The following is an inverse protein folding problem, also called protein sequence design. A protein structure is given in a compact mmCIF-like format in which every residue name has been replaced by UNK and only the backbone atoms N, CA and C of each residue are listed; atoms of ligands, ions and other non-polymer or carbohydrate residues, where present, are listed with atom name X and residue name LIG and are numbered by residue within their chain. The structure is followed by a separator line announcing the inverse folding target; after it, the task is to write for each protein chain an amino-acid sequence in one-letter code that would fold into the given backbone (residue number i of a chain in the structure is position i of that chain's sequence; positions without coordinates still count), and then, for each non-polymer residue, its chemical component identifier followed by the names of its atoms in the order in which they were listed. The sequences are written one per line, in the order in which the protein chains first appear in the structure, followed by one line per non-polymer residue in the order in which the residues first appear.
data_IF_823537951592
#
_entry.id   IF_823537951592
#
_cell.length_a   1.000
_cell.length_b   1.000
_cell.length_c   1.000
_cell.angle_alpha   90.00
_cell.angle_beta   90.00
_cell.angle_gamma   90.00
#
_symmetry.space_group_name_H-M   'P 1'
#
loop_
_entity.id
_entity.type
_entity.pdbx_description
1 polymer ?
#
# COMPACT_ATOMS: atom_id res chain seq x y z
N UNK A 1 -27.56 19.95 -54.65
CA UNK A 1 -27.30 20.12 -53.46
C UNK A 1 -26.92 18.75 -52.63
N UNK A 2 -25.86 18.33 -52.72
CA UNK A 2 -25.37 16.86 -52.81
C UNK A 2 -24.88 16.92 -51.17
N UNK A 3 -25.43 16.21 -50.77
CA UNK A 3 -25.20 15.35 -49.34
C UNK A 3 -23.94 14.23 -49.46
N UNK A 4 -22.67 14.95 -49.02
CA UNK A 4 -21.24 13.86 -48.75
C UNK A 4 -21.66 13.29 -48.24
N UNK A 5 -22.08 12.04 -47.70
CA UNK A 5 -22.04 11.12 -46.35
C UNK A 5 -20.46 10.96 -46.28
N UNK A 6 -19.78 11.71 -45.67
CA UNK A 6 -18.39 11.30 -44.88
C UNK A 6 -17.98 10.18 -44.13
N UNK A 7 -18.65 8.75 -44.84
CA UNK A 7 -18.27 7.89 -43.83
C UNK A 7 -16.74 7.91 -43.48
N UNK A 8 -16.39 8.21 -42.38
CA UNK A 8 -15.66 7.75 -41.23
C UNK A 8 -15.12 6.28 -41.85
N UNK A 9 -13.60 5.83 -42.19
CA UNK A 9 -13.46 4.34 -42.12
C UNK A 9 -13.83 4.19 -40.56
N UNK A 10 -14.32 3.29 -40.18
CA UNK A 10 -14.58 2.48 -39.01
C UNK A 10 -12.78 1.91 -39.01
N UNK A 11 -11.85 2.24 -38.29
CA UNK A 11 -10.70 2.13 -37.83
C UNK A 11 -10.85 0.41 -37.33
N UNK A 12 -10.74 -0.79 -38.40
CA UNK A 12 -10.90 -2.20 -37.71
C UNK A 12 -9.45 -1.72 -37.44
N UNK A 13 -9.34 -2.41 -36.00
CA UNK A 13 -8.19 -2.66 -35.02
C UNK A 13 -7.33 -3.65 -35.59
N UNK A 14 -6.07 -3.26 -36.06
CA UNK A 14 -5.23 -4.66 -36.49
C UNK A 14 -4.99 -5.74 -35.33
N UNK A 15 -5.43 -7.44 -35.91
CA UNK A 15 -5.81 -8.12 -35.10
C UNK A 15 -4.23 -8.25 -34.69
N UNK A 16 -3.30 -8.51 -35.09
CA UNK A 16 -1.45 -8.62 -34.68
C UNK A 16 -1.33 -7.32 -33.54
N UNK A 17 -1.68 -6.06 -34.09
CA UNK A 17 -2.11 -5.09 -33.00
C UNK A 17 -2.61 -5.86 -31.65
N UNK A 18 -3.36 -6.14 -31.60
CA UNK A 18 -4.68 -6.95 -30.60
C UNK A 18 -3.82 -7.37 -29.88
N UNK A 19 -3.30 -8.41 -30.77
CA UNK A 19 -2.40 -10.19 -29.92
C UNK A 19 -1.27 -9.42 -29.27
N UNK A 20 -0.58 -8.41 -29.53
CA UNK A 20 0.66 -7.64 -29.09
C UNK A 20 -0.19 -7.55 -27.61
N UNK A 21 -0.92 -6.04 -27.89
CA UNK A 21 -1.74 -5.63 -26.69
C UNK A 21 -1.81 -6.18 -25.64
N UNK A 22 -2.42 -7.75 -26.18
CA UNK A 22 -2.78 -8.89 -25.18
C UNK A 22 -1.77 -9.16 -24.52
N UNK A 23 -0.59 -9.42 -25.19
CA UNK A 23 0.64 -10.25 -24.57
C UNK A 23 1.14 -9.07 -23.24
N UNK A 24 1.16 -8.16 -24.29
CA UNK A 24 1.83 -6.88 -22.89
C UNK A 24 0.87 -6.89 -21.42
N UNK A 25 -0.19 -7.01 -21.92
CA UNK A 25 -1.45 -6.57 -20.55
C UNK A 25 -1.25 -8.00 -19.68
N UNK A 26 -0.84 -9.21 -20.50
CA UNK A 26 -0.74 -10.69 -19.41
C UNK A 26 0.50 -10.33 -18.69
N UNK A 27 1.55 -9.75 -19.82
CA UNK A 27 2.81 -10.06 -18.28
C UNK A 27 2.47 -8.81 -17.38
N UNK A 28 2.06 -7.86 -17.89
CA UNK A 28 1.69 -6.74 -16.63
C UNK A 28 0.62 -7.37 -15.54
N UNK A 29 -0.29 -8.04 -15.89
CA UNK A 29 -0.70 -9.46 -14.88
C UNK A 29 -0.11 -9.83 -14.19
N UNK A 30 1.09 -10.51 -14.69
CA UNK A 30 1.94 -11.34 -13.81
C UNK A 30 2.53 -11.01 -13.04
N UNK A 31 2.94 -9.44 -13.32
CA UNK A 31 3.92 -8.71 -12.18
C UNK A 31 2.76 -8.13 -11.16
N UNK A 32 1.71 -7.72 -11.60
CA UNK A 32 1.03 -6.69 -10.54
C UNK A 32 0.46 -8.34 -9.91
N UNK A 33 0.32 -9.82 -10.08
CA UNK A 33 0.27 -10.48 -9.04
C UNK A 33 0.77 -10.74 -8.45
N UNK A 34 2.29 -10.46 -8.17
CA UNK A 34 3.51 -10.86 -8.00
C UNK A 34 3.86 -9.35 -6.45
N UNK A 35 3.29 -8.32 -7.19
CA UNK A 35 3.22 -7.55 -6.36
C UNK A 35 1.98 -7.05 -5.43
N UNK A 36 0.74 -7.88 -5.44
CA UNK A 36 -0.07 -7.88 -4.89
C UNK A 36 0.02 -8.80 -3.73
N UNK A 37 0.54 -8.29 -2.56
CA UNK A 37 1.34 -9.15 -1.36
C UNK A 37 0.08 -9.80 -0.47
N UNK A 38 -0.49 -8.90 -0.33
CA UNK A 38 -2.13 -8.92 0.72
C UNK A 38 -3.05 -9.72 -0.36
N UNK A 39 -3.34 -9.90 -1.68
CA UNK A 39 -4.38 -10.51 -2.45
C UNK A 39 -5.48 -9.46 -2.65
N UNK A 40 -5.06 -8.34 -2.33
CA UNK A 40 -6.64 -7.20 -2.18
C UNK A 40 -6.78 -6.94 -3.25
N UNK A 41 -6.26 -7.73 -4.70
CA UNK A 41 -6.47 -7.42 -5.84
C UNK A 41 -7.42 -8.75 -6.57
N UNK A 42 -7.19 -9.89 -5.79
CA UNK A 42 -7.04 -11.28 -6.49
C UNK A 42 -8.41 -11.39 -7.60
N UNK A 43 -9.65 -10.68 -7.16
CA UNK A 43 -10.54 -10.73 -7.92
C UNK A 43 -10.74 -10.20 -9.62
N UNK A 44 -10.06 -8.68 -9.44
CA UNK A 44 -10.19 -7.94 -10.75
C UNK A 44 -8.89 -8.61 -11.47
N UNK A 45 -7.69 -8.92 -10.99
CA UNK A 45 -6.71 -10.06 -11.31
C UNK A 45 -7.07 -11.23 -12.11
N UNK A 46 -7.95 -12.05 -11.95
CA UNK A 46 -8.86 -12.94 -12.38
C UNK A 46 -9.79 -12.68 -13.36
N UNK A 47 -10.47 -11.12 -12.87
CA UNK A 47 -11.48 -10.68 -14.00
C UNK A 47 -10.97 -10.48 -15.24
N UNK A 48 -10.00 -9.27 -15.38
CA UNK A 48 -8.67 -8.82 -16.22
C UNK A 48 -8.29 -10.25 -17.00
N UNK A 49 -7.75 -11.19 -16.46
CA UNK A 49 -7.34 -12.02 -17.30
C UNK A 49 -8.40 -13.31 -18.23
N UNK A 50 -9.94 -12.97 -17.39
CA UNK A 50 -10.50 -13.61 -18.16
C UNK A 50 -11.27 -12.79 -19.37
N UNK A 51 -11.24 -11.55 -19.13
CA UNK A 51 -11.05 -10.50 -20.62
C UNK A 51 -10.55 -10.68 -21.78
N UNK A 52 -8.97 -10.92 -20.93
CA UNK A 52 -7.43 -10.58 -22.13
C UNK A 52 -8.24 -12.38 -22.94
N UNK A 53 -8.57 -13.21 -22.07
CA UNK A 53 -8.33 -15.04 -23.01
C UNK A 53 -10.08 -14.72 -23.51
N UNK A 54 -10.75 -13.88 -23.53
CA UNK A 54 -11.71 -14.03 -23.85
C UNK A 54 -11.47 -13.14 -25.33
N UNK A 55 -10.92 -11.90 -25.20
CA UNK A 55 -10.89 -11.13 -26.39
C UNK A 55 -9.83 -11.91 -27.50
N UNK A 56 -8.53 -12.77 -26.80
CA UNK A 56 -8.27 -13.57 -27.64
C UNK A 56 -8.98 -14.60 -28.26
N UNK A 57 -9.74 -14.84 -27.95
CA UNK A 57 -10.77 -16.09 -29.13
C UNK A 57 -11.46 -15.38 -30.01
N UNK A 58 -12.08 -13.86 -29.40
CA UNK A 58 -12.74 -13.41 -30.42
C UNK A 58 -11.50 -12.64 -31.18
N UNK A 59 -10.96 -12.29 -31.14
CA UNK A 59 -9.84 -12.62 -32.22
C UNK A 59 -9.40 -13.49 -33.21
N UNK A 60 -9.83 -14.75 -33.05
CA UNK A 60 -9.74 -15.75 -33.64
C UNK A 60 -11.05 -16.15 -34.49
N UNK A 61 -11.87 -15.71 -34.04
CA UNK A 61 -13.35 -15.25 -34.33
C UNK A 61 -13.34 -14.41 -35.46
N UNK A 62 -12.51 -13.51 -35.84
CA UNK A 62 -12.73 -12.50 -36.06
C UNK A 62 -13.71 -11.62 -35.89
N UNK A 63 -13.84 -11.29 -34.44
CA UNK A 63 -14.94 -10.23 -33.73
C UNK A 63 -14.38 -9.07 -33.48
N UNK A 64 -12.98 -8.89 -34.39
CA UNK A 64 -12.25 -7.54 -33.36
C UNK A 64 -12.93 -6.56 -32.78
N UNK A 65 -14.40 -6.32 -32.91
CA UNK A 65 -14.79 -4.50 -32.32
C UNK A 65 -15.16 -5.49 -31.04
N UNK A 66 -15.98 -6.68 -30.48
CA UNK A 66 -15.55 -7.25 -29.36
C UNK A 66 -14.10 -7.31 -28.83
N UNK A 67 -13.25 -7.75 -29.11
CA UNK A 67 -11.70 -7.97 -28.73
C UNK A 67 -11.74 -6.68 -28.43
N UNK A 68 -11.59 -5.66 -29.37
CA UNK A 68 -11.40 -3.92 -28.65
C UNK A 68 -12.34 -4.00 -27.34
N UNK A 69 -13.43 -3.93 -27.32
CA UNK A 69 -14.32 -3.12 -26.41
C UNK A 69 -13.21 -4.08 -24.59
N UNK A 70 -13.48 -5.54 -25.22
CA UNK A 70 -12.58 -6.31 -23.86
C UNK A 70 -10.64 -5.60 -23.11
N UNK A 71 -10.28 -5.37 -24.54
CA UNK A 71 -9.25 -4.98 -24.44
C UNK A 71 -9.35 -3.87 -23.54
N UNK A 72 -10.26 -2.48 -23.97
CA UNK A 72 -10.43 -1.50 -23.28
C UNK A 72 -10.67 -1.80 -21.80
N UNK A 73 -11.39 -2.47 -21.71
CA UNK A 73 -11.86 -2.87 -20.35
C UNK A 73 -10.59 -3.41 -19.49
N UNK A 74 -9.77 -4.19 -19.90
CA UNK A 74 -8.70 -5.03 -19.39
C UNK A 74 -7.72 -3.90 -19.28
N UNK A 75 -7.67 -2.85 -20.08
CA UNK A 75 -6.70 -1.73 -19.75
C UNK A 75 -6.84 -1.13 -18.32
N UNK A 76 -8.62 0.01 -18.50
CA UNK A 76 -8.91 0.70 -17.22
C UNK A 76 -8.83 -0.72 -15.97
N UNK A 77 -9.07 -1.54 -15.90
CA UNK A 77 -8.72 -3.13 -14.74
C UNK A 77 -7.23 -2.93 -14.39
N UNK A 78 -6.44 -3.08 -15.48
CA UNK A 78 -4.98 -3.29 -15.38
C UNK A 78 -4.58 -1.79 -14.26
N UNK A 79 -4.84 -0.56 -14.15
CA UNK A 79 -4.79 0.17 -13.40
C UNK A 79 -5.27 0.57 -12.54
N UNK A 80 -6.46 -0.11 -12.27
CA UNK A 80 -7.29 0.22 -11.10
C UNK A 80 -6.73 -1.02 -10.27
N UNK A 81 -6.45 -2.41 -10.37
CA UNK A 81 -5.10 -3.33 -9.88
C UNK A 81 -3.71 -2.58 -9.77
N UNK A 82 -3.12 -1.48 -10.37
CA UNK A 82 -2.04 -0.59 -10.08
C UNK A 82 -2.19 -0.05 -8.89
N UNK A 83 -3.92 0.67 -8.48
CA UNK A 83 -3.94 1.45 -7.69
C UNK A 83 -4.52 1.06 -6.29
N UNK A 84 -4.67 -0.19 -6.37
CA UNK A 84 -5.38 -1.18 -5.45
C UNK A 84 -4.19 -1.70 -4.79
N UNK A 85 -2.68 -1.94 -4.82
CA UNK A 85 -1.81 -2.22 -4.85
C UNK A 85 -0.74 -1.65 -4.05
N UNK A 86 -0.96 -0.22 -4.70
CA UNK A 86 -0.22 0.93 -4.52
C UNK A 86 -0.97 1.52 -3.22
N UNK A 87 -2.31 0.92 -2.98
CA UNK A 87 -3.12 1.74 -1.51
C UNK A 87 -2.14 1.06 -0.83
N UNK A 88 -2.89 -0.41 -0.92
CA UNK A 88 -2.34 -1.12 0.20
C UNK A 88 -1.26 -0.99 0.69
N UNK A 89 0.06 -0.83 -0.48
CA UNK A 89 1.76 -0.60 0.02
C UNK A 89 2.03 0.52 1.02
N UNK A 90 0.62 1.96 1.05
CA UNK A 90 0.53 2.66 1.60
C UNK A 90 -0.15 2.73 3.20
N UNK A 91 -1.31 1.60 3.09
CA UNK A 91 -1.76 1.42 4.48
C UNK A 91 -1.00 0.51 4.97
N UNK A 92 -0.35 -0.11 4.80
CA UNK A 92 1.17 -1.35 5.36
C UNK A 92 1.80 -0.42 6.01
N UNK A 93 2.41 0.77 4.91
CA UNK A 93 2.99 1.97 5.67
C UNK A 93 2.61 2.78 6.87
N UNK A 94 1.50 3.27 7.08
CA UNK A 94 0.70 4.00 7.77
C UNK A 94 0.66 2.98 9.10
N UNK A 95 0.43 2.12 9.01
CA UNK A 95 0.26 1.03 10.37
C UNK A 95 1.44 0.53 10.36
N UNK A 96 2.73 0.66 10.38
CA UNK A 96 3.97 0.64 10.63
C UNK A 96 4.61 1.52 11.32
N UNK A 97 4.11 2.86 10.59
CA UNK A 97 4.28 4.47 11.52
C UNK A 97 3.92 4.93 12.44
N UNK A 98 2.64 4.13 12.64
CA UNK A 98 1.96 4.21 14.05
C UNK A 98 1.83 3.44 14.99
N UNK A 99 2.29 2.17 14.31
CA UNK A 99 2.78 1.30 15.83
C UNK A 99 4.24 1.83 16.38
N UNK A 100 5.16 2.47 15.09
CA UNK A 100 6.68 3.01 15.46
C UNK A 100 6.43 4.16 16.29
N UNK A 101 5.26 5.46 16.02
CA UNK A 101 4.79 6.09 17.34
C UNK A 101 4.23 5.79 18.18
N UNK A 102 3.42 4.70 18.44
CA UNK A 102 3.02 4.53 19.89
C UNK A 102 4.09 3.74 20.93
N UNK A 103 5.18 3.14 20.28
CA UNK A 103 6.12 2.35 21.06
C UNK A 103 7.07 3.85 21.57
N UNK A 104 7.63 4.45 20.39
CA UNK A 104 8.39 5.82 21.11
C UNK A 104 7.66 6.65 22.11
N UNK A 105 6.46 6.69 22.45
CA UNK A 105 5.57 7.45 22.76
C UNK A 105 5.50 6.83 23.91
N UNK A 106 5.18 5.71 24.33
CA UNK A 106 5.76 4.83 25.24
C UNK A 106 6.80 4.73 26.49
N UNK A 107 7.92 4.80 24.93
CA UNK A 107 9.62 4.54 25.65
C UNK A 107 9.06 6.39 26.36
N UNK A 108 8.88 6.92 25.68
CA UNK A 108 9.34 8.42 26.35
C UNK A 108 8.75 8.26 27.65
N UNK A 109 7.62 8.06 27.71
CA UNK A 109 6.92 8.12 29.22
C UNK A 109 7.35 7.68 30.09
N UNK A 110 8.01 6.31 29.90
CA UNK A 110 8.78 5.92 30.77
C UNK A 110 10.49 6.22 31.22
N UNK A 111 10.44 6.75 30.53
CA UNK A 111 11.84 7.69 30.48
C UNK A 111 11.78 8.85 31.59
N UNK A 112 10.46 9.70 31.20
CA UNK A 112 10.08 10.87 31.95
C UNK A 112 9.36 10.27 33.23
N UNK A 113 8.93 9.18 33.57
CA UNK A 113 8.89 8.52 35.26
C UNK A 113 10.16 8.56 35.50
N UNK A 114 10.98 7.68 35.36
CA UNK A 114 12.63 7.18 35.30
C UNK A 114 13.23 8.53 35.92
N UNK A 115 13.07 9.43 35.03
CA UNK A 115 13.86 11.23 35.16
C UNK A 115 13.36 11.48 36.85
N UNK A 116 11.68 11.53 36.79
CA UNK A 116 11.03 12.01 37.89
C UNK A 116 11.38 11.13 39.75
N UNK A 117 11.35 9.77 39.72
CA UNK A 117 11.97 8.62 40.37
C UNK A 117 13.80 9.57 40.77
N UNK A 118 14.24 9.53 39.89
CA UNK A 118 15.52 10.16 39.55
C UNK A 118 15.92 11.39 40.98
N UNK A 119 15.11 12.17 40.14
CA UNK A 119 14.73 13.21 40.53
C UNK A 119 14.61 13.74 41.62
N UNK A 120 13.37 13.26 42.62
CA UNK A 120 13.29 12.86 43.54
C UNK A 120 13.78 12.08 44.27
N UNK A 121 14.79 11.05 44.55
CA UNK A 121 15.84 10.59 44.69
C UNK A 121 16.59 11.06 45.26
N UNK A 122 17.46 12.21 44.16
CA UNK A 122 18.44 13.39 44.37
C UNK A 122 17.90 14.42 45.32
N UNK A 123 16.56 14.71 45.39
CA UNK A 123 16.16 15.54 46.42
C UNK A 123 16.61 15.17 48.13
N UNK A 124 15.58 13.83 47.76
CA UNK A 124 15.44 13.13 48.86
C UNK A 124 17.30 13.07 50.10
N UNK A 125 18.21 12.37 48.77
CA UNK A 125 19.96 12.33 49.19
C UNK A 125 20.44 13.56 49.67
N UNK A 126 20.14 15.03 49.15
CA UNK A 126 19.94 15.92 49.31
C UNK A 126 19.49 16.14 50.88
N UNK A 127 18.76 16.14 50.57
CA UNK A 127 18.19 16.44 52.30
C UNK A 127 18.86 15.07 53.61
N UNK A 128 18.58 14.05 53.29
CA UNK A 128 19.45 13.24 54.28
C UNK A 128 20.93 13.27 54.79
N UNK A 129 21.46 14.47 53.56
CA UNK A 129 23.42 14.73 53.31
C UNK A 129 23.01 16.37 54.40
N UNK A 130 22.10 16.99 54.44
CA UNK A 130 22.15 18.53 55.36
C UNK A 130 21.71 17.93 56.35
N UNK A 131 20.80 16.90 56.82
CA UNK A 131 21.07 16.67 58.16
C UNK A 131 22.18 16.43 58.77
N UNK A 132 22.79 16.79 59.59
CA UNK A 132 24.18 16.15 60.02
C UNK A 132 23.50 15.21 61.40
N UNK A 133 23.42 13.94 61.43
CA UNK A 133 23.24 12.80 62.33
C UNK A 133 23.85 13.31 63.41
N UNK A 134 22.71 14.52 64.54
CA UNK A 134 22.71 14.55 65.88
C UNK A 134 22.82 13.65 66.78
N UNK A 135 22.97 12.34 66.64
CA UNK A 135 22.73 11.45 67.43
C UNK A 135 24.54 10.57 67.49
N UNK A 136 25.31 11.54 68.55
CA UNK A 136 26.47 11.26 69.01
C UNK A 136 27.08 11.99 70.11
N UNK A 137 25.82 12.02 71.12
CA UNK A 137 26.07 12.54 72.88
C UNK A 137 25.03 12.31 73.47
N UNK A 138 24.69 11.28 73.98
CA UNK A 138 24.80 11.27 75.27
C UNK A 138 24.74 9.39 75.98
N UNK A 139 25.60 9.26 75.58
CA UNK A 139 26.29 7.80 76.95
C UNK A 139 27.33 8.39 77.80
N UNK A 140 27.04 8.98 78.67
CA UNK A 140 28.62 9.03 79.70
C UNK A 140 27.80 9.37 81.09
N UNK A 141 27.46 8.34 82.11
CA UNK A 141 27.53 8.60 83.38
C UNK A 141 27.09 9.50 84.12
#
# INVERSE_FOLDING_TARGET
MALVLLGSPAHAQDPAQMKQKIQSFTLKLADLEKADEDKGAIKELKSTQLWLNEAQALIVQEEEEQAAKLLRRAEVSIDMIELLIEKAKQEAKAEERESAAVKEEQAANEAKIKLEQAQARKKQLQTELAEPSDNTTQGGN
#
